data_IF_910735219135
#
_entry.id   IF_910735219135
#
_cell.length_a   1.000
_cell.length_b   1.000
_cell.length_c   1.000
_cell.angle_alpha   90.00
_cell.angle_beta   90.00
_cell.angle_gamma   90.00
#
_symmetry.space_group_name_H-M   'P 1'
#
loop_
_entity.id
_entity.type
_entity.pdbx_description
1 polymer ?
#
# COMPACT_ATOMS: atom_id res chain seq x y z
N UNK A 1 4.73 -35.64 31.18
CA UNK A 1 3.38 -36.92 31.23
C UNK A 1 2.68 -35.95 32.54
N UNK A 2 1.59 -34.97 32.28
CA UNK A 2 0.26 -35.12 33.49
C UNK A 2 -0.57 -35.10 32.61
N UNK A 3 -1.14 -36.26 33.03
CA UNK A 3 -2.32 -36.95 32.32
C UNK A 3 -3.93 -35.97 32.80
N UNK A 4 -4.04 -35.29 31.98
CA UNK A 4 -5.79 -34.90 32.32
C UNK A 4 -6.49 -35.27 32.00
N UNK A 5 -7.27 -36.70 32.93
CA UNK A 5 -8.46 -37.50 32.63
C UNK A 5 -9.75 -36.79 33.19
N UNK A 6 -9.96 -35.54 32.79
CA UNK A 6 -11.48 -35.22 33.11
C UNK A 6 -12.38 -36.19 32.02
N UNK A 7 -13.30 -36.25 32.63
CA UNK A 7 -14.40 -37.50 31.87
C UNK A 7 -14.84 -36.10 30.85
N UNK A 8 -14.73 -36.50 29.84
CA UNK A 8 -15.70 -35.81 28.63
C UNK A 8 -17.49 -36.01 28.28
N UNK A 9 -18.52 -35.17 29.33
CA UNK A 9 -19.05 -35.27 28.76
C UNK A 9 -19.95 -35.17 27.85
N UNK A 10 -20.40 -36.69 27.61
CA UNK A 10 -21.10 -36.97 26.06
C UNK A 10 -22.18 -36.05 25.10
N UNK A 11 -22.57 -34.80 26.09
CA UNK A 11 -23.88 -34.25 25.78
C UNK A 11 -22.61 -32.74 25.32
N UNK A 12 -21.58 -32.67 25.00
CA UNK A 12 -20.45 -31.56 24.72
C UNK A 12 -19.91 -32.46 23.20
N UNK A 13 -19.83 -33.81 23.01
CA UNK A 13 -19.80 -34.17 22.13
C UNK A 13 -20.38 -34.52 20.72
N UNK A 14 -21.21 -34.10 20.96
CA UNK A 14 -22.72 -33.96 19.74
C UNK A 14 -22.39 -31.94 19.32
N UNK A 15 -21.86 -31.38 19.54
CA UNK A 15 -21.26 -30.05 18.84
C UNK A 15 -19.91 -30.45 18.20
N UNK A 16 -19.33 -31.19 17.95
CA UNK A 16 -17.92 -31.21 17.58
C UNK A 16 -18.01 -32.37 17.03
N UNK A 17 -18.82 -32.82 15.74
CA UNK A 17 -18.48 -33.01 14.71
C UNK A 17 -18.22 -32.24 13.66
N UNK A 18 -17.07 -32.25 12.73
CA UNK A 18 -16.14 -32.11 11.86
C UNK A 18 -17.04 -32.38 10.86
N UNK A 19 -18.78 -31.70 10.80
CA UNK A 19 -18.56 -32.09 9.22
C UNK A 19 -17.82 -32.13 8.37
N UNK A 20 -17.39 -32.58 7.68
CA UNK A 20 -15.98 -32.83 6.80
C UNK A 20 -16.86 -32.52 5.60
N UNK A 21 -17.48 -31.55 5.10
CA UNK A 21 -17.94 -30.92 3.82
C UNK A 21 -18.32 -29.36 3.95
N UNK A 22 -17.26 -28.95 4.36
CA UNK A 22 -16.91 -28.31 2.77
C UNK A 22 -15.39 -27.66 2.77
N UNK A 23 -14.56 -28.75 2.07
CA UNK A 23 -13.54 -28.54 1.77
C UNK A 23 -12.83 -27.18 0.73
N UNK A 24 -14.27 -26.91 -0.06
CA UNK A 24 -13.89 -25.79 -0.96
C UNK A 24 -14.44 -24.09 -0.45
N UNK A 25 -14.26 -23.29 -0.62
CA UNK A 25 -14.85 -22.45 -0.26
C UNK A 25 -16.06 -22.24 -1.14
N UNK A 26 -17.46 -21.96 -0.86
CA UNK A 26 -18.48 -21.41 -1.40
C UNK A 26 -18.22 -19.90 -2.54
N UNK A 27 -19.23 -19.58 -3.65
CA UNK A 27 -18.99 -19.12 -4.40
C UNK A 27 -19.22 -17.15 -3.74
N UNK A 28 -19.73 -17.59 -2.56
CA UNK A 28 -19.53 -16.28 -1.75
C UNK A 28 -18.01 -15.69 -0.92
N UNK A 29 -17.86 -16.52 -0.20
CA UNK A 29 -16.39 -16.62 0.43
C UNK A 29 -15.30 -16.67 -0.32
N UNK A 30 -15.50 -16.80 -1.57
CA UNK A 30 -14.28 -16.64 -2.79
C UNK A 30 -14.04 -15.41 -3.17
N UNK A 31 -15.79 -15.00 -3.09
CA UNK A 31 -15.85 -12.97 -3.86
C UNK A 31 -15.38 -11.93 -2.47
N UNK A 32 -15.53 -12.72 -1.17
CA UNK A 32 -15.57 -11.75 0.03
C UNK A 32 -13.78 -11.83 0.35
N UNK A 33 -13.56 -12.99 0.09
CA UNK A 33 -11.69 -13.49 0.27
C UNK A 33 -11.14 -12.43 -0.85
N UNK A 34 -11.26 -11.96 -2.66
CA UNK A 34 -10.65 -11.57 -3.32
C UNK A 34 -11.08 -10.05 -3.11
N UNK A 35 -12.15 -9.49 -2.58
CA UNK A 35 -12.75 -8.43 -2.33
C UNK A 35 -11.73 -7.91 -0.78
N UNK A 36 -11.03 -8.63 0.14
CA UNK A 36 -10.75 -8.42 1.05
C UNK A 36 -9.26 -8.47 0.92
N UNK A 37 -8.76 -9.20 0.25
CA UNK A 37 -7.38 -9.24 -0.68
C UNK A 37 -7.22 -7.78 -1.63
N UNK A 38 -8.50 -7.29 -2.63
CA UNK A 38 -8.03 -5.96 -2.85
C UNK A 38 -8.10 -4.85 -1.78
N UNK A 39 -8.85 -5.06 -1.07
CA UNK A 39 -9.04 -4.25 0.01
C UNK A 39 -7.81 -3.78 1.34
N UNK A 40 -6.85 -4.67 0.93
CA UNK A 40 -5.64 -5.13 1.70
C UNK A 40 -4.56 -4.43 0.91
N UNK A 41 -4.41 -4.64 -0.45
CA UNK A 41 -3.53 -4.45 -1.33
C UNK A 41 -3.70 -2.71 -1.44
N UNK A 42 -4.84 -2.28 -1.84
CA UNK A 42 -4.60 -0.98 -1.35
C UNK A 42 -4.09 -0.18 -0.42
N UNK A 43 -5.06 -0.70 0.95
CA UNK A 43 -3.72 0.09 2.00
C UNK A 43 -2.33 -0.55 1.96
N UNK A 44 -2.09 -1.52 1.88
CA UNK A 44 -0.90 -1.39 1.81
C UNK A 44 0.26 -0.65 0.86
N UNK A 45 -0.31 -0.36 -0.48
CA UNK A 45 0.17 0.68 -1.15
C UNK A 45 -0.12 2.11 -0.64
N UNK A 46 -1.26 2.81 0.43
CA UNK A 46 -1.60 4.39 1.01
C UNK A 46 -0.19 3.85 2.24
N UNK A 47 0.26 2.69 2.70
CA UNK A 47 1.31 3.14 3.77
C UNK A 47 2.45 2.79 3.37
N UNK A 48 2.91 2.26 2.02
CA UNK A 48 4.01 2.34 1.05
C UNK A 48 5.02 4.05 0.62
N UNK A 49 3.14 4.31 -0.15
CA UNK A 49 3.22 6.02 -0.25
C UNK A 49 3.56 6.72 1.22
N UNK A 50 3.21 6.24 2.03
CA UNK A 50 3.69 6.85 3.35
C UNK A 50 5.08 6.98 3.72
N UNK A 51 5.91 6.53 3.35
CA UNK A 51 7.51 5.97 3.40
C UNK A 51 8.12 6.44 2.27
N UNK A 52 7.83 6.41 1.40
CA UNK A 52 8.60 6.95 0.36
C UNK A 52 7.93 8.27 -0.27
N UNK A 53 6.84 8.76 0.03
CA UNK A 53 6.79 10.64 -0.10
C UNK A 53 7.66 11.32 1.24
N UNK A 54 8.56 12.28 0.71
CA UNK A 54 9.47 12.87 1.83
C UNK A 54 8.69 13.81 3.00
N UNK A 55 7.10 14.39 1.65
CA UNK A 55 6.41 15.28 2.72
C UNK A 55 6.00 14.43 4.16
N UNK A 56 5.51 12.96 3.69
CA UNK A 56 4.79 12.16 5.11
C UNK A 56 5.61 11.26 5.84
N UNK A 57 6.56 10.68 4.75
CA UNK A 57 8.07 9.75 5.43
C UNK A 57 8.42 10.80 6.88
N UNK A 58 8.59 12.45 6.71
CA UNK A 58 9.36 13.03 7.41
C UNK A 58 8.44 13.65 8.60
N UNK A 59 7.23 13.16 8.48
CA UNK A 59 6.20 13.61 9.75
C UNK A 59 6.51 12.99 10.85
N UNK A 60 6.58 13.90 11.82
CA UNK A 60 6.64 13.42 13.32
C UNK A 60 5.14 12.81 13.90
N UNK A 61 4.31 13.13 13.28
CA UNK A 61 3.17 12.32 13.27
C UNK A 61 2.60 11.54 12.45
N UNK A 62 1.56 10.53 12.55
CA UNK A 62 1.19 9.87 11.60
C UNK A 62 0.20 10.56 11.41
N UNK A 63 -0.09 10.44 9.34
CA UNK A 63 -1.21 11.07 8.92
C UNK A 63 -2.03 10.14 8.05
N UNK A 64 -3.21 10.85 8.48
CA UNK A 64 -4.59 9.66 7.88
C UNK A 64 -4.54 9.53 6.37
N UNK A 65 -5.24 8.64 5.86
CA UNK A 65 -5.46 8.25 4.79
C UNK A 65 -4.82 9.08 3.11
N UNK A 66 -6.11 10.32 3.78
CA UNK A 66 -6.63 11.05 2.66
C UNK A 66 -5.54 12.31 2.84
N UNK A 67 -4.83 12.76 3.84
CA UNK A 67 -3.78 13.97 3.73
C UNK A 67 -2.38 12.88 3.02
N UNK A 68 -1.82 11.63 3.35
CA UNK A 68 -1.01 11.03 2.36
C UNK A 68 -1.07 11.15 0.94
N UNK A 69 -2.46 10.43 0.41
CA UNK A 69 -3.00 10.65 -0.72
C UNK A 69 -2.71 11.97 -1.26
N UNK A 70 -3.26 13.25 -0.57
CA UNK A 70 -3.30 14.69 -1.01
C UNK A 70 -1.59 14.95 -1.13
N UNK A 71 -0.92 14.85 -0.07
CA UNK A 71 0.52 14.96 -0.21
C UNK A 71 1.30 14.17 -1.53
N UNK A 72 0.90 13.52 -1.59
CA UNK A 72 1.88 12.32 -3.06
C UNK A 72 1.11 13.17 -3.96
N UNK A 73 -0.40 13.26 -4.30
CA UNK A 73 -0.40 14.31 -5.61
C UNK A 73 0.25 15.36 -5.74
N UNK A 74 0.61 15.76 -4.83
CA UNK A 74 0.86 17.68 -5.09
C UNK A 74 2.63 17.41 -5.53
N UNK A 75 3.12 16.40 -4.45
CA UNK A 75 4.58 15.71 -4.47
C UNK A 75 4.79 15.30 -6.63
N UNK A 76 3.86 14.74 -6.95
CA UNK A 76 4.42 14.11 -7.94
C UNK A 76 3.48 15.56 -9.26
N UNK A 77 2.98 16.56 -9.00
CA UNK A 77 2.43 17.70 -9.48
C UNK A 77 3.73 18.40 -9.58
N UNK A 78 4.74 18.63 -8.45
CA UNK A 78 5.09 19.15 -8.50
C UNK A 78 7.13 18.81 -9.28
N UNK A 79 7.08 17.36 -9.14
CA UNK A 79 8.16 16.34 -9.70
C UNK A 79 7.91 16.44 -10.93
N UNK A 80 6.66 16.34 -11.99
CA UNK A 80 6.65 16.35 -13.00
C UNK A 80 6.45 17.85 -13.53
N UNK A 81 6.44 19.16 -13.14
CA UNK A 81 6.55 20.25 -13.49
C UNK A 81 7.80 20.49 -13.89
N UNK A 82 8.66 19.79 -12.53
CA UNK A 82 10.10 20.93 -12.42
C UNK A 82 11.03 19.85 -13.52
N UNK A 83 10.08 18.76 -13.71
CA UNK A 83 10.76 17.21 -14.67
C UNK A 83 11.06 18.24 -16.11
N UNK A 84 9.21 18.66 -16.44
CA UNK A 84 8.99 19.24 -17.94
C UNK A 84 9.64 20.42 -17.98
N UNK A 85 10.50 21.31 -16.75
CA UNK A 85 11.23 22.57 -16.91
C UNK A 85 12.51 22.11 -17.09
N UNK A 86 12.76 21.38 -16.30
CA UNK A 86 14.28 20.81 -16.86
C UNK A 86 14.92 20.34 -18.33
N UNK A 87 13.55 19.48 -19.07
CA UNK A 87 13.66 18.93 -19.91
C UNK A 87 13.58 20.38 -21.08
N UNK A 88 12.80 21.40 -20.92
CA UNK A 88 13.04 23.15 -21.62
C UNK A 88 14.55 24.06 -20.89
N UNK A 89 14.97 23.32 -20.13
CA UNK A 89 16.14 23.84 -19.99
C UNK A 89 17.73 23.03 -20.25
N UNK A 90 17.47 22.16 -20.68
CA UNK A 90 18.42 22.08 -21.93
C UNK A 90 18.21 22.25 -23.19
N UNK A 91 17.79 23.91 -22.98
CA UNK A 91 17.84 24.39 -24.75
C UNK A 91 19.27 24.93 -24.29
N UNK A 92 19.99 24.17 -25.83
CA UNK A 92 21.38 25.24 -25.99
C UNK A 92 21.24 26.53 -25.89
N UNK A 93 22.08 26.80 -25.09
CA UNK A 93 22.67 28.31 -24.95
C UNK A 93 23.67 28.29 -26.20
N UNK A 94 23.45 29.23 -27.58
CA UNK A 94 24.54 29.45 -28.37
C UNK A 94 25.42 29.89 -27.33
N UNK A 95 26.62 29.28 -27.85
CA UNK A 95 28.53 29.18 -27.47
C UNK A 95 28.25 30.62 -27.89
N UNK A 96 28.50 31.47 -27.06
CA UNK A 96 29.08 33.31 -27.86
C UNK A 96 30.32 32.70 -27.95
N UNK A 97 30.73 33.29 -29.37
CA UNK A 97 32.01 33.26 -29.49
C UNK A 97 32.91 34.53 -29.28
N UNK A 98 33.64 34.28 -28.26
CA UNK A 98 34.46 35.36 -27.71
C UNK A 98 35.54 36.05 -28.69
N UNK A 99 35.39 35.01 -29.43
CA UNK A 99 36.91 35.74 -30.42
C UNK A 99 36.65 36.62 -31.30
N UNK A 100 35.61 37.32 -31.35
CA UNK A 100 35.01 38.23 -31.93
C UNK A 100 35.28 39.36 -31.65
N UNK A 101 35.63 39.81 -30.21
CA UNK A 101 35.90 41.16 -29.81
C UNK A 101 37.56 41.54 -29.87
N UNK A 102 38.81 41.13 -30.41
CA UNK A 102 39.83 41.80 -31.04
C UNK A 102 39.43 41.86 -32.30
#
# INVERSE_FOLDING_TARGET
FYNFVGSFDSKFAKLATPSRRTLRPSNREIRNRAEKMRRDRLNSFIHELSTLVPMTSNSSKKLDKASILRLTASYLRIHITLKKSKEKLQVNFPEVDYTILD
#
